data_IF_009604514576
#
_entry.id   IF_009604514576
#
_cell.length_a   1.000
_cell.length_b   1.000
_cell.length_c   1.000
_cell.angle_alpha   90.00
_cell.angle_beta   90.00
_cell.angle_gamma   90.00
#
_symmetry.space_group_name_H-M   'P 1'
#
loop_
_entity.id
_entity.type
_entity.pdbx_description
1 polymer ?
#
# COMPACT_ATOMS: atom_id res chain seq x y z
N UNK A 1 5.36 9.49 25.60
CA UNK A 1 5.18 10.35 24.35
C UNK A 1 4.84 9.84 23.16
N UNK A 2 4.23 10.70 22.22
CA UNK A 2 3.88 10.68 20.50
C UNK A 2 4.27 11.60 19.63
N UNK A 3 4.73 10.97 18.71
CA UNK A 3 5.14 11.43 17.08
C UNK A 3 4.08 11.75 16.16
N UNK A 4 3.67 12.14 14.81
CA UNK A 4 3.11 12.10 14.23
C UNK A 4 3.27 10.83 12.87
N UNK A 5 2.60 10.07 12.55
CA UNK A 5 3.15 9.34 11.36
C UNK A 5 2.12 8.83 10.52
N UNK A 6 0.79 9.75 10.16
CA UNK A 6 -0.73 9.73 9.67
C UNK A 6 0.13 10.47 8.00
N UNK A 7 0.82 11.16 8.14
CA UNK A 7 1.19 11.57 6.43
C UNK A 7 2.22 10.22 6.42
N UNK A 8 2.11 10.30 5.08
CA UNK A 8 3.14 9.11 4.56
C UNK A 8 4.59 10.12 3.35
N UNK A 9 5.28 10.87 4.75
CA UNK A 9 6.26 11.39 4.88
C UNK A 9 7.48 10.32 5.81
N UNK A 10 8.28 9.74 5.15
CA UNK A 10 8.79 8.20 5.57
C UNK A 10 9.77 9.63 6.54
N UNK A 11 10.70 10.97 6.00
CA UNK A 11 11.77 11.32 6.61
C UNK A 11 11.54 12.04 7.86
N UNK A 12 9.69 12.41 7.67
CA UNK A 12 9.50 13.11 9.09
C UNK A 12 9.56 12.52 10.29
N UNK A 13 8.71 11.23 9.73
CA UNK A 13 8.56 10.31 10.93
C UNK A 13 9.88 9.80 11.29
N UNK A 14 10.87 9.48 10.38
CA UNK A 14 11.97 9.26 10.87
C UNK A 14 12.82 10.17 11.94
N UNK A 15 12.98 11.45 11.38
CA UNK A 15 12.98 12.66 12.86
C UNK A 15 12.66 12.77 13.72
N UNK A 16 10.78 12.33 13.58
CA UNK A 16 10.28 12.43 14.97
C UNK A 16 10.36 11.32 15.82
N UNK A 17 10.26 10.13 15.23
CA UNK A 17 11.08 8.53 16.28
C UNK A 17 12.61 9.11 16.94
N UNK A 18 13.16 9.53 15.83
CA UNK A 18 15.30 9.49 16.60
C UNK A 18 14.85 11.22 18.21
N UNK A 19 13.68 11.60 17.51
CA UNK A 19 13.37 12.89 18.65
C UNK A 19 12.54 11.94 20.23
N UNK A 20 12.01 10.79 19.69
CA UNK A 20 11.43 10.12 20.92
C UNK A 20 12.78 8.95 21.35
N UNK A 21 14.16 8.49 21.03
CA UNK A 21 14.60 7.46 20.89
C UNK A 21 15.85 8.39 21.55
N UNK A 22 16.01 9.58 21.66
CA UNK A 22 16.54 10.69 22.44
C UNK A 22 16.17 11.08 23.85
N UNK A 23 14.87 10.63 23.80
CA UNK A 23 14.40 10.71 25.23
C UNK A 23 13.73 9.37 26.10
N UNK A 24 14.22 8.45 25.51
CA UNK A 24 14.37 7.00 26.27
C UNK A 24 13.36 6.25 26.53
N UNK A 25 12.90 6.38 25.31
CA UNK A 25 12.01 5.07 25.10
C UNK A 25 12.48 3.49 24.78
N UNK A 26 11.57 3.14 25.42
CA UNK A 26 12.20 1.58 24.85
C UNK A 26 11.15 0.56 24.03
N UNK A 27 10.43 1.01 23.47
CA UNK A 27 9.71 0.84 22.27
C UNK A 27 8.79 1.60 21.49
N UNK A 28 8.64 1.76 20.42
CA UNK A 28 7.52 1.94 19.30
C UNK A 28 6.66 1.39 19.63
N UNK A 29 4.91 1.62 19.38
CA UNK A 29 3.99 1.56 18.92
C UNK A 29 3.71 2.15 17.65
N UNK A 30 3.86 1.52 16.65
CA UNK A 30 3.62 2.46 15.13
C UNK A 30 4.32 1.97 14.55
N UNK A 31 4.67 2.44 12.56
CA UNK A 31 3.92 3.78 12.38
C UNK A 31 2.68 2.85 11.85
N UNK A 32 1.87 3.73 11.36
CA UNK A 32 0.51 2.95 10.94
C UNK A 32 0.73 2.72 9.04
N UNK A 33 1.62 3.95 8.43
CA UNK A 33 1.58 3.54 6.96
C UNK A 33 3.04 2.61 6.70
N UNK A 34 2.93 1.55 5.57
CA UNK A 34 4.00 0.91 5.58
C UNK A 34 5.18 0.98 5.25
N UNK A 35 5.44 2.03 4.85
CA UNK A 35 6.49 3.07 3.74
C UNK A 35 7.35 3.32 4.88
N UNK A 36 6.27 4.45 5.89
CA UNK A 36 6.47 5.01 7.45
C UNK A 36 7.56 3.69 8.20
N UNK A 37 6.78 2.71 8.77
CA UNK A 37 7.33 1.73 9.55
C UNK A 37 7.86 1.01 8.92
N UNK A 38 8.48 1.12 7.38
CA UNK A 38 9.90 0.52 7.23
C UNK A 38 10.37 1.05 7.30
N UNK A 39 11.20 2.66 7.11
CA UNK A 39 11.91 3.70 7.08
C UNK A 39 11.91 3.35 8.96
N UNK A 40 11.11 3.98 9.73
CA UNK A 40 11.27 3.96 11.02
C UNK A 40 12.15 3.02 11.79
N UNK A 41 11.29 1.50 11.66
CA UNK A 41 12.03 0.46 11.89
C UNK A 41 13.80 0.34 11.22
N UNK A 42 14.17 0.86 10.10
CA UNK A 42 15.48 0.32 9.56
C UNK A 42 16.34 1.67 10.07
N UNK A 43 15.80 2.80 10.14
CA UNK A 43 16.78 3.88 10.39
C UNK A 43 16.68 4.28 11.86
N UNK A 44 15.54 3.91 12.72
CA UNK A 44 15.25 4.13 13.80
C UNK A 44 15.49 3.21 15.06
N UNK A 45 14.54 1.95 14.67
CA UNK A 45 14.50 1.71 15.93
C UNK A 45 15.13 0.31 16.02
N UNK A 46 15.45 -0.38 15.00
CA UNK A 46 16.82 -1.43 14.85
C UNK A 46 17.96 -1.05 14.98
N UNK A 47 18.79 -0.25 14.23
CA UNK A 47 19.99 0.22 15.45
C UNK A 47 20.03 1.22 16.44
N UNK A 48 18.85 1.32 17.00
CA UNK A 48 18.73 1.46 18.18
C UNK A 48 18.64 0.07 19.45
N UNK A 49 18.30 -0.78 18.97
CA UNK A 49 17.33 -1.49 19.44
C UNK A 49 16.26 -1.87 19.93
N UNK A 50 15.69 -0.86 19.84
CA UNK A 50 14.25 -0.65 20.32
C UNK A 50 13.05 -1.35 19.58
N UNK A 51 12.25 -1.82 19.90
CA UNK A 51 11.02 -2.94 19.44
C UNK A 51 10.33 -2.13 18.93
N UNK A 52 9.58 -2.34 17.61
CA UNK A 52 8.55 -1.90 17.17
C UNK A 52 7.68 -2.64 16.65
N UNK A 53 6.56 -2.10 16.67
CA UNK A 53 5.06 -3.05 16.25
C UNK A 53 4.26 -2.19 15.68
N UNK A 54 3.78 -2.63 14.67
CA UNK A 54 3.02 -1.83 13.53
C UNK A 54 1.50 -2.32 14.26
N UNK A 55 0.41 -1.54 14.18
CA UNK A 55 -1.43 -2.27 14.19
C UNK A 55 -1.43 -2.55 12.64
N UNK A 56 -1.17 -1.48 11.74
CA UNK A 56 -1.85 -1.39 10.46
C UNK A 56 -0.84 -1.50 9.21
N UNK A 57 0.93 -1.47 9.39
CA UNK A 57 1.51 -1.81 7.60
C UNK A 57 1.31 -2.76 7.27
N UNK A 58 0.59 -2.87 6.31
CA UNK A 58 0.35 -4.37 5.68
C UNK A 58 1.38 -5.03 5.13
N UNK A 59 2.20 -3.90 3.65
CA UNK A 59 3.15 -4.50 3.03
C UNK A 59 3.98 -5.59 3.00
N UNK A 60 3.80 -6.51 2.21
CA UNK A 60 4.54 -7.42 1.88
C UNK A 60 5.87 -7.80 2.15
N UNK A 61 6.67 -7.03 1.56
CA UNK A 61 8.04 -6.39 1.80
C UNK A 61 8.45 -6.07 3.18
N UNK A 62 7.58 -5.91 4.29
CA UNK A 62 7.94 -5.57 5.57
C UNK A 62 8.10 -7.14 6.37
N UNK A 63 7.59 -7.83 5.96
CA UNK A 63 7.75 -9.42 6.17
C UNK A 63 9.67 -9.79 6.17
N UNK A 64 9.96 -9.58 5.39
CA UNK A 64 11.46 -10.05 5.16
C UNK A 64 12.50 -8.36 5.23
N UNK A 65 11.98 -7.81 5.97
CA UNK A 65 12.82 -6.63 6.58
C UNK A 65 13.70 -7.56 7.42
N UNK A 66 15.37 -6.57 7.42
CA UNK A 66 16.63 -7.22 8.26
C UNK A 66 16.18 -6.16 9.31
N UNK A 67 15.19 -7.29 10.61
CA UNK A 67 15.05 -6.31 11.45
C UNK A 67 15.62 -6.56 12.88
N UNK A 68 16.60 -7.82 12.81
CA UNK A 68 17.08 -8.25 13.80
C UNK A 68 16.14 -9.14 15.00
N UNK A 69 14.52 -9.29 14.36
CA UNK A 69 13.57 -9.64 15.29
C UNK A 69 13.01 -8.85 16.14
N UNK A 70 13.47 -7.50 15.75
CA UNK A 70 12.68 -6.25 16.43
C UNK A 70 11.33 -5.39 15.77
N UNK A 71 10.95 -6.19 14.61
CA UNK A 71 10.06 -5.47 13.88
C UNK A 71 8.69 -6.35 14.34
N UNK A 72 7.17 -6.13 14.19
CA UNK A 72 6.22 -7.03 14.50
C UNK A 72 5.29 -5.94 13.89
N UNK A 73 3.86 -7.00 13.28
CA UNK A 73 2.62 -6.77 12.79
C UNK A 73 1.62 -7.30 13.60
N UNK A 74 0.93 -6.56 14.16
CA UNK A 74 -0.28 -7.04 14.32
C UNK A 74 -1.31 -7.34 13.15
N UNK A 75 -1.20 -6.46 12.09
CA UNK A 75 -2.36 -6.42 11.10
C UNK A 75 -1.21 -7.90 9.94
N UNK A 76 -2.29 -8.24 9.20
CA UNK A 76 -2.20 -9.53 8.55
C UNK A 76 -0.95 -8.96 7.15
N UNK A 77 -0.28 -9.48 6.38
CA UNK A 77 0.17 -9.20 4.98
C UNK A 77 -0.56 -9.20 3.92
N UNK A 78 -0.49 -8.05 3.03
CA UNK A 78 -1.17 -8.51 1.69
C UNK A 78 -0.59 -9.25 0.81
N UNK A 79 0.61 -10.18 1.22
CA UNK A 79 0.86 -11.34 0.35
C UNK A 79 -0.48 -12.52 0.59
N UNK A 80 -1.23 -12.25 1.54
CA UNK A 80 -2.55 -12.86 1.67
C UNK A 80 -4.11 -12.44 1.09
N UNK A 81 -3.96 -11.07 1.37
CA UNK A 81 -4.97 -9.90 1.05
C UNK A 81 -5.09 -9.93 -0.57
N UNK A 82 -3.77 -9.79 -1.23
CA UNK A 82 -3.93 -9.85 -2.75
C UNK A 82 -4.17 -10.87 -3.43
N UNK A 83 -3.94 -12.43 -2.67
CA UNK A 83 -4.37 -13.66 -3.18
C UNK A 83 -5.84 -13.80 -3.37
N UNK A 84 -6.61 -13.26 -1.96
CA UNK A 84 -8.02 -12.98 -1.69
C UNK A 84 -8.77 -12.48 -2.94
N UNK A 85 -8.56 -11.33 -3.02
CA UNK A 85 -8.82 -10.35 -4.03
C UNK A 85 -8.41 -11.28 -5.77
N UNK A 86 -7.70 -11.64 -6.03
CA UNK A 86 -7.86 -12.47 -7.10
C UNK A 86 -8.80 -13.63 -7.26
N UNK A 87 -8.75 -14.04 -6.34
CA UNK A 87 -9.54 -15.46 -6.29
C UNK A 87 -11.56 -15.00 -6.33
N UNK A 88 -11.63 -13.23 -5.57
CA UNK A 88 -12.80 -12.60 -6.06
C UNK A 88 -12.94 -12.84 -7.06
N UNK A 89 -11.99 -12.03 -7.94
CA UNK A 89 -11.84 -11.39 -9.66
C UNK A 89 -11.80 -12.65 -10.38
N UNK A 90 -11.48 -13.88 -10.25
CA UNK A 90 -11.45 -14.86 -10.63
C UNK A 90 -13.59 -15.26 -10.85
N UNK A 91 -13.96 -15.54 -9.86
CA UNK A 91 -15.13 -16.01 -9.54
C UNK A 91 -16.29 -14.72 -9.47
N UNK A 92 -15.87 -13.56 -9.88
CA UNK A 92 -17.34 -12.77 -10.53
C UNK A 92 -16.66 -13.10 -12.39
N UNK A 93 -15.98 -14.20 -12.28
CA UNK A 93 -15.93 -14.40 -14.04
C UNK A 93 -14.84 -12.76 -15.05
N UNK A 94 -14.84 -11.90 -14.25
CA UNK A 94 -13.45 -11.07 -14.64
C UNK A 94 -12.71 -12.12 -15.56
N UNK A 95 -12.04 -11.65 -17.11
CA UNK A 95 -11.10 -12.14 -17.76
C UNK A 95 -9.65 -11.24 -18.15
N UNK A 96 -10.22 -9.87 -17.79
CA UNK A 96 -9.30 -8.92 -17.78
C UNK A 96 -9.49 -7.44 -16.91
N UNK A 97 -8.59 -7.39 -16.41
CA UNK A 97 -8.38 -5.95 -15.13
C UNK A 97 -7.00 -4.98 -15.60
N UNK A 98 -8.09 -3.84 -15.47
CA UNK A 98 -6.86 -2.75 -15.08
C UNK A 98 -6.59 -2.54 -13.58
N UNK A 99 -5.20 -2.46 -13.50
CA UNK A 99 -4.85 -2.07 -12.03
C UNK A 99 -4.00 -0.68 -11.79
N UNK A 100 -4.44 0.04 -11.19
CA UNK A 100 -3.99 1.56 -10.43
C UNK A 100 -3.69 1.13 -9.01
N UNK A 101 -2.81 1.50 -8.24
CA UNK A 101 -2.45 1.76 -7.30
C UNK A 101 -1.65 3.05 -6.37
N UNK A 102 -2.01 3.85 -5.13
CA UNK A 102 -1.41 4.88 -4.59
C UNK A 102 0.01 4.04 -4.67
N UNK A 103 0.66 5.39 -4.84
CA UNK A 103 2.33 5.48 -5.19
C UNK A 103 2.54 5.44 -3.97
N UNK A 104 2.73 4.44 -3.30
CA UNK A 104 3.58 4.13 -2.04
C UNK A 104 3.78 2.31 -1.48
N UNK A 105 4.66 1.94 -0.62
CA UNK A 105 5.06 0.71 -0.44
C UNK A 105 3.86 -0.15 -0.15
N UNK A 106 2.67 0.28 0.52
CA UNK A 106 1.72 -0.44 0.66
C UNK A 106 0.95 -0.68 -0.60
N UNK A 107 0.27 0.44 -1.28
CA UNK A 107 0.08 -0.02 -2.90
C UNK A 107 0.27 -0.73 -3.71
N UNK A 108 2.00 -0.17 -4.09
CA UNK A 108 2.87 -1.36 -4.71
C UNK A 108 3.30 -2.31 -4.31
N UNK A 109 2.80 -2.88 -2.73
CA UNK A 109 3.19 -4.44 -2.32
C UNK A 109 2.00 -5.02 -2.73
N UNK A 110 1.05 -4.98 -2.69
CA UNK A 110 -0.25 -5.23 -2.88
C UNK A 110 -0.45 -5.57 -4.11
N UNK A 111 -0.12 -4.29 -5.35
CA UNK A 111 -0.53 -4.56 -6.70
C UNK A 111 0.27 -5.45 -7.32
N UNK A 112 1.30 -5.70 -6.54
CA UNK A 112 2.47 -6.61 -7.16
C UNK A 112 1.54 -7.98 -6.99
N UNK A 113 1.29 -8.31 -5.41
CA UNK A 113 0.91 -10.02 -5.30
C UNK A 113 -0.42 -9.77 -6.21
N UNK A 114 -1.60 -8.98 -6.16
CA UNK A 114 -2.54 -9.42 -6.63
C UNK A 114 -2.52 -9.50 -8.18
N UNK A 115 -1.85 -8.46 -8.96
CA UNK A 115 -1.34 -8.71 -10.75
C UNK A 115 -0.78 -9.99 -10.77
N UNK A 116 0.30 -10.52 -9.96
CA UNK A 116 0.78 -11.96 -10.04
C UNK A 116 -0.79 -13.29 -9.65
N UNK A 117 -1.27 -12.76 -9.05
CA UNK A 117 -1.97 -13.85 -8.53
C UNK A 117 -3.37 -14.04 -9.44
N UNK A 118 -4.04 -13.07 -10.61
CA UNK A 118 -4.89 -12.54 -11.27
C UNK A 118 -4.22 -13.47 -12.47
N UNK A 119 -3.29 -13.26 -12.87
CA UNK A 119 -2.23 -13.72 -14.16
C UNK A 119 -2.31 -15.38 -13.64
N UNK A 120 -1.80 -15.96 -12.80
CA UNK A 120 -1.92 -17.29 -12.27
C UNK A 120 -2.90 -17.93 -11.97
N UNK A 121 -4.35 -17.02 -12.13
CA UNK A 121 -5.57 -17.51 -12.64
C UNK A 121 -5.89 -17.10 -14.33
N UNK A 122 -5.15 -17.17 -15.02
CA UNK A 122 -5.11 -16.78 -16.62
C UNK A 122 -6.31 -15.50 -17.08
N UNK A 123 -6.01 -15.11 -15.76
CA UNK A 123 -6.60 -13.10 -16.10
C UNK A 123 -5.68 -12.67 -16.72
N UNK A 124 -5.72 -11.78 -17.80
CA UNK A 124 -5.24 -10.70 -18.27
C UNK A 124 -5.14 -9.09 -17.35
N UNK A 125 -3.83 -9.26 -17.04
CA UNK A 125 -2.94 -7.93 -16.43
C UNK A 125 -3.25 -6.47 -18.01
N UNK A 126 -4.26 -5.53 -18.52
CA UNK A 126 -4.16 -4.89 -19.48
C UNK A 126 -3.33 -3.52 -18.69
N UNK A 127 -3.25 -3.18 -17.77
CA UNK A 127 -1.77 -2.26 -17.11
C UNK A 127 -2.03 -2.24 -15.76
N UNK A 128 -0.85 -1.75 -15.33
CA UNK A 128 -0.73 -1.58 -13.87
C UNK A 128 0.37 -0.20 -13.86
N UNK A 129 -0.48 0.46 -13.16
CA UNK A 129 0.15 2.32 -13.37
C UNK A 129 -0.08 2.96 -11.74
N UNK A 130 0.77 3.51 -11.53
CA UNK A 130 0.63 4.18 -9.75
C UNK A 130 -0.55 5.87 -10.19
N UNK A 131 -0.74 5.82 -9.15
CA UNK A 131 -1.35 7.21 -8.44
C UNK A 131 -1.08 7.59 -7.66
N UNK A 132 -0.97 9.16 -7.20
CA UNK A 132 -0.49 9.83 -6.56
C UNK A 132 -1.58 10.60 -5.73
N UNK A 133 -1.48 10.41 -4.00
CA UNK A 133 -2.33 10.34 -3.09
C UNK A 133 -3.10 12.48 -3.24
N UNK A 134 -4.07 12.34 -3.21
CA UNK A 134 -4.19 13.86 -3.06
C UNK A 134 -4.23 14.91 -3.61
N UNK A 135 -4.59 14.26 -5.14
CA UNK A 135 -4.20 15.32 -6.58
C UNK A 135 -5.94 15.92 -6.37
N UNK A 136 -6.35 16.85 -6.92
CA UNK A 136 -7.36 17.19 -7.19
C UNK A 136 -8.21 16.67 -8.66
N UNK A 137 -7.92 16.18 -9.48
CA UNK A 137 -8.47 15.78 -10.49
C UNK A 137 -7.22 14.26 -10.58
N UNK A 138 -8.26 13.09 -11.32
CA UNK A 138 -7.33 11.74 -11.65
C UNK A 138 -8.25 11.47 -13.23
N UNK A 139 -8.19 12.69 -13.89
CA UNK A 139 -8.94 12.37 -15.54
C UNK A 139 -8.28 11.72 -16.52
N UNK A 140 -6.63 11.84 -16.06
CA UNK A 140 -5.39 11.52 -16.62
C UNK A 140 -5.46 10.15 -16.07
N UNK A 141 -5.32 9.65 -14.97
CA UNK A 141 -5.38 8.13 -14.83
C UNK A 141 -6.52 7.68 -15.02
N UNK A 142 -7.64 8.03 -15.09
CA UNK A 142 -8.82 7.16 -15.26
C UNK A 142 -8.54 6.72 -16.99
N UNK A 143 -8.32 8.35 -17.83
CA UNK A 143 -8.54 7.96 -19.15
C UNK A 143 -7.04 6.74 -19.73
N UNK A 144 -5.71 6.45 -19.17
CA UNK A 144 -5.03 5.59 -19.07
C UNK A 144 -5.26 4.25 -19.01
N UNK A 145 -6.50 4.11 -17.67
CA UNK A 145 -7.04 2.80 -17.46
C UNK A 145 -8.03 2.46 -18.48
N UNK A 146 -8.76 3.80 -18.92
CA UNK A 146 -10.07 3.30 -19.72
C UNK A 146 -9.20 2.80 -21.32
N UNK A 147 -7.95 3.58 -21.50
CA UNK A 147 -7.52 3.56 -22.77
C UNK A 147 -6.57 1.53 -23.13
N UNK A 148 -6.28 1.55 -21.80
CA UNK A 148 -5.55 -0.13 -21.38
C UNK A 148 -6.75 -0.88 -21.56
N UNK A 149 -7.96 -0.71 -21.06
CA UNK A 149 -9.12 -1.46 -21.44
C UNK A 149 -9.50 -2.60 -20.44
N UNK A 150 -10.27 -3.62 -20.10
CA UNK A 150 -10.53 -4.75 -19.51
C UNK A 150 -11.66 -4.78 -18.90
N UNK A 151 -12.32 -5.87 -18.36
CA UNK A 151 -13.67 -6.04 -17.64
C UNK A 151 -13.99 -5.71 -16.76
N UNK A 152 -12.97 -5.00 -16.14
CA UNK A 152 -12.67 -4.13 -14.52
C UNK A 152 -11.76 -3.60 -14.17
N UNK A 153 -11.66 -2.46 -13.50
CA UNK A 153 -10.69 -1.81 -12.68
C UNK A 153 -10.30 -2.02 -11.59
N UNK A 154 -8.88 -2.34 -10.79
CA UNK A 154 -8.68 -2.50 -9.38
C UNK A 154 -8.01 -1.15 -8.74
N UNK A 155 -8.79 -0.80 -7.74
CA UNK A 155 -8.52 0.40 -7.40
C UNK A 155 -7.40 0.12 -6.00
N UNK A 156 -6.59 0.13 -6.02
CA UNK A 156 -5.74 -0.04 -4.93
C UNK A 156 -5.05 1.02 -4.30
N UNK A 157 -5.63 1.70 -3.09
CA UNK A 157 -5.48 2.90 -2.63
C UNK A 157 -6.17 3.29 -1.48
N UNK A 158 -5.97 4.42 -1.15
CA UNK A 158 -7.28 5.19 0.11
C UNK A 158 -8.42 5.64 -0.12
N UNK A 159 -9.50 5.74 -0.20
CA UNK A 159 -10.52 6.47 -0.44
C UNK A 159 -10.78 7.53 -0.67
N UNK A 160 -10.54 8.22 0.09
CA UNK A 160 -10.19 9.78 0.79
C UNK A 160 -9.09 10.60 0.15
N UNK A 161 -7.85 9.72 -0.37
CA UNK A 161 -6.76 9.95 -1.12
C UNK A 161 -6.13 9.93 -2.73
N UNK A 162 -7.37 9.34 -3.32
CA UNK A 162 -7.74 9.47 -4.52
C UNK A 162 -8.61 8.30 -5.47
N UNK A 163 -8.83 7.38 -4.65
CA UNK A 163 -9.50 6.39 -4.77
C UNK A 163 -11.00 6.52 -5.09
N UNK A 164 -11.60 7.54 -4.24
CA UNK A 164 -13.27 8.01 -4.58
C UNK A 164 -13.40 8.56 -6.02
N UNK A 165 -11.99 9.97 -6.38
CA UNK A 165 -11.86 10.19 -7.65
C UNK A 165 -11.57 9.52 -8.97
N UNK A 166 -10.74 8.42 -8.96
CA UNK A 166 -10.89 7.45 -9.89
C UNK A 166 -11.99 6.16 -9.99
N UNK A 167 -12.45 6.07 -8.78
CA UNK A 167 -13.79 5.14 -8.72
C UNK A 167 -14.93 6.12 -9.96
N UNK A 168 -14.91 6.92 -9.33
CA UNK A 168 -16.21 7.64 -10.01
C UNK A 168 -15.73 8.26 -11.25
N UNK A 169 -14.66 8.52 -11.75
CA UNK A 169 -14.46 9.38 -13.09
C UNK A 169 -14.30 7.46 -13.87
N UNK A 170 -13.77 6.60 -13.11
CA UNK A 170 -14.47 5.33 -14.27
C UNK A 170 -15.49 5.06 -14.49
N UNK A 171 -16.56 5.22 -13.47
CA UNK A 171 -17.79 4.97 -13.54
C UNK A 171 -18.33 6.02 -14.88
N UNK A 172 -18.25 7.65 -14.63
CA UNK A 172 -18.77 8.37 -15.11
C UNK A 172 -18.03 8.20 -16.72
N UNK A 173 -16.98 7.63 -17.11
CA UNK A 173 -16.44 7.39 -18.55
C UNK A 173 -16.95 6.10 -18.38
N UNK A 174 -17.92 5.53 -18.62
CA UNK A 174 -18.27 4.49 -19.25
C UNK A 174 -17.47 3.11 -19.01
N UNK A 175 -16.34 2.94 -19.16
CA UNK A 175 -15.03 2.48 -19.17
C UNK A 175 -15.08 0.85 -18.55
N UNK A 176 -15.84 0.48 -17.51
CA UNK A 176 -15.83 -0.66 -16.65
C UNK A 176 -16.60 -0.76 -16.15
#
# INVERSE_FOLDING_TARGET
LRADSTRVDSAAAATAAEGLVSQGIVAIMGADCSGVTGAVASNVAVPNGITIISPSATSPGLTTLKDKGLFFRTAPSDARGGQILADITKDRGVKSVAVTYTNNDYGKGLADVYSAAVKAHGIKVTTVSAHEDGKADYSAEVSTLASAGGDAVAVIGYLDQGGKGIIQGSLDSGAF
#
